data_IF_660834152143
#
_entry.id   IF_660834152143
#
_cell.length_a   1.000
_cell.length_b   1.000
_cell.length_c   1.000
_cell.angle_alpha   90.00
_cell.angle_beta   90.00
_cell.angle_gamma   90.00
#
_symmetry.space_group_name_H-M   'P 1'
#
loop_
_entity.id
_entity.type
_entity.pdbx_description
1 polymer ?
#
# COMPACT_ATOMS: atom_id res chain seq x y z
N UNK A 1 -22.88 8.16 -15.73
CA UNK A 1 -22.10 8.50 -16.74
C UNK A 1 -20.95 8.71 -17.49
N UNK A 2 -20.20 7.95 -18.52
CA UNK A 2 -18.37 7.81 -18.67
C UNK A 2 -18.36 8.94 -19.69
N UNK A 3 -18.63 10.46 -18.90
CA UNK A 3 -18.14 11.67 -19.89
C UNK A 3 -16.85 11.73 -19.29
N UNK A 4 -15.93 11.07 -20.09
CA UNK A 4 -14.92 11.53 -20.96
C UNK A 4 -13.30 11.52 -20.43
N UNK A 5 -13.00 10.49 -20.37
CA UNK A 5 -11.33 10.35 -20.30
C UNK A 5 -10.57 10.63 -20.95
N UNK A 6 -11.06 11.22 -22.61
CA UNK A 6 -10.28 11.63 -23.62
C UNK A 6 -10.05 13.18 -23.68
N UNK A 7 -11.12 13.61 -23.43
CA UNK A 7 -10.95 15.11 -23.63
C UNK A 7 -10.65 15.73 -22.10
N UNK A 8 -10.90 15.27 -21.16
CA UNK A 8 -10.16 15.91 -20.01
C UNK A 8 -8.75 15.50 -19.99
N UNK A 9 -7.92 14.35 -20.48
CA UNK A 9 -6.46 13.55 -19.80
C UNK A 9 -5.62 14.72 -20.63
N UNK A 10 -6.02 15.71 -21.73
CA UNK A 10 -5.23 16.60 -22.39
C UNK A 10 -4.90 18.11 -21.62
N UNK A 11 -5.60 17.84 -20.65
CA UNK A 11 -5.71 18.98 -19.91
C UNK A 11 -5.66 18.86 -17.98
N UNK A 12 -5.24 17.82 -17.79
CA UNK A 12 -5.53 17.35 -16.68
C UNK A 12 -4.01 17.14 -16.35
N UNK A 13 -3.89 17.93 -15.04
CA UNK A 13 -2.36 17.46 -13.93
C UNK A 13 -2.48 16.38 -13.28
N UNK A 14 -1.10 15.35 -13.13
CA UNK A 14 -1.52 13.95 -12.50
C UNK A 14 -0.58 14.70 -10.81
N UNK A 15 -0.84 14.08 -10.15
CA UNK A 15 -0.01 13.56 -9.36
C UNK A 15 -0.21 12.38 -9.36
N UNK A 16 1.21 11.42 -8.95
CA UNK A 16 1.39 9.87 -9.32
C UNK A 16 2.31 10.16 -8.00
N UNK A 17 2.01 9.07 -7.08
CA UNK A 17 2.63 8.75 -5.73
C UNK A 17 3.43 7.63 -5.91
N UNK A 18 4.93 7.55 -5.79
CA UNK A 18 5.24 6.22 -6.11
C UNK A 18 6.54 6.20 -5.22
N UNK A 19 5.57 5.77 -3.25
CA UNK A 19 6.61 5.21 -2.47
C UNK A 19 7.13 4.32 -2.45
N UNK A 20 6.12 3.40 -3.16
CA UNK A 20 7.07 1.91 -3.59
C UNK A 20 7.64 1.05 -4.67
N UNK A 21 8.49 2.09 -5.50
CA UNK A 21 8.73 2.05 -6.72
C UNK A 21 10.28 0.83 -6.59
N UNK A 22 10.92 1.08 -5.60
CA UNK A 22 11.96 -0.09 -4.78
C UNK A 22 11.58 -1.31 -4.51
N UNK A 23 10.54 -1.57 -4.05
CA UNK A 23 9.77 -2.90 -3.20
C UNK A 23 9.27 -3.83 -4.51
N UNK A 24 9.84 -4.15 -5.12
CA UNK A 24 8.82 -5.45 -6.34
C UNK A 24 9.97 -6.48 -6.05
N UNK A 25 8.84 -7.51 -6.94
CA UNK A 25 9.26 -8.80 -6.92
C UNK A 25 9.47 -9.21 -7.90
N UNK A 26 9.52 -10.78 -8.19
CA UNK A 26 9.53 -11.76 -9.48
C UNK A 26 9.98 -11.05 -10.42
N UNK A 27 10.79 -10.33 -10.66
CA UNK A 27 11.58 -9.59 -11.82
C UNK A 27 10.81 -8.55 -12.42
N UNK A 28 9.32 -7.88 -11.86
CA UNK A 28 8.86 -6.76 -11.89
C UNK A 28 9.47 -5.84 -12.39
N UNK A 29 9.80 -5.03 -13.05
CA UNK A 29 9.85 -3.44 -13.51
C UNK A 29 9.03 -2.54 -13.49
N UNK A 30 9.08 -1.56 -12.63
CA UNK A 30 8.56 -0.43 -12.15
C UNK A 30 8.46 0.36 -13.28
N UNK A 31 7.65 1.34 -13.86
CA UNK A 31 7.79 2.00 -14.64
C UNK A 31 6.56 3.30 -14.32
N UNK A 32 7.35 4.51 -13.97
CA UNK A 32 6.45 5.79 -14.05
C UNK A 32 5.42 6.38 -15.31
N UNK A 33 3.91 6.74 -15.07
CA UNK A 33 3.24 7.76 -16.29
C UNK A 33 4.45 8.30 -17.21
N UNK A 34 5.10 8.71 -16.53
CA UNK A 34 5.53 10.01 -17.49
C UNK A 34 7.03 9.32 -18.19
N UNK A 35 7.45 8.33 -17.62
CA UNK A 35 8.61 7.43 -18.00
C UNK A 35 7.91 6.68 -19.40
N UNK A 36 6.75 6.35 -19.65
CA UNK A 36 6.08 5.69 -20.28
C UNK A 36 5.82 6.30 -21.40
N UNK A 37 5.46 7.38 -20.93
CA UNK A 37 4.64 8.72 -22.01
C UNK A 37 4.95 9.73 -21.32
N UNK A 38 6.15 10.01 -22.41
CA UNK A 38 6.78 11.34 -22.34
C UNK A 38 5.84 12.83 -22.23
N UNK A 39 4.98 12.68 -23.15
CA UNK A 39 3.93 13.67 -23.47
C UNK A 39 3.45 13.87 -21.92
N UNK A 40 3.20 13.15 -21.05
CA UNK A 40 2.37 13.58 -19.86
C UNK A 40 4.25 14.43 -18.80
N UNK A 41 5.19 14.10 -19.12
CA UNK A 41 6.05 15.04 -18.26
C UNK A 41 5.93 16.38 -17.66
N UNK A 42 5.56 17.33 -18.61
CA UNK A 42 5.23 18.40 -18.19
C UNK A 42 3.43 18.89 -17.61
N UNK A 43 3.17 18.22 -17.14
CA UNK A 43 1.81 17.50 -16.54
C UNK A 43 1.78 16.72 -15.26
N UNK A 44 3.08 16.08 -15.37
CA UNK A 44 2.84 15.38 -13.77
C UNK A 44 3.67 16.08 -12.87
N UNK A 45 3.02 15.90 -11.36
CA UNK A 45 4.12 15.76 -10.40
C UNK A 45 4.21 14.60 -9.99
N UNK A 46 5.72 13.84 -9.68
CA UNK A 46 5.60 12.48 -9.72
C UNK A 46 6.36 12.93 -8.28
N UNK A 47 5.70 11.79 -7.02
CA UNK A 47 5.80 12.51 -5.31
C UNK A 47 6.60 11.09 -5.18
N UNK A 48 7.70 11.26 -4.21
CA UNK A 48 8.25 10.08 -3.49
C UNK A 48 8.73 10.31 -2.22
N UNK A 49 9.64 9.09 -1.47
CA UNK A 49 10.51 9.31 -0.10
C UNK A 49 10.82 8.33 0.63
N UNK A 50 11.78 9.12 1.23
CA UNK A 50 12.54 7.84 1.91
C UNK A 50 11.55 6.80 3.33
N UNK A 51 10.72 7.08 3.26
CA UNK A 51 9.74 6.63 4.74
C UNK A 51 9.72 5.05 4.28
N UNK A 52 9.63 4.54 2.69
CA UNK A 52 9.21 3.23 2.60
C UNK A 52 10.52 2.24 2.27
N UNK A 53 11.04 2.39 0.90
CA UNK A 53 11.82 1.72 0.69
C UNK A 53 13.53 2.06 2.00
N UNK A 54 13.55 3.28 2.38
CA UNK A 54 14.72 3.20 3.01
C UNK A 54 14.41 2.88 4.47
N UNK A 55 13.05 2.60 5.06
CA UNK A 55 12.07 2.34 6.17
C UNK A 55 13.06 3.22 7.15
N UNK A 56 12.63 4.67 6.78
CA UNK A 56 12.77 5.84 6.74
C UNK A 56 11.36 6.70 7.53
N UNK A 57 10.53 6.04 7.98
CA UNK A 57 9.27 6.51 8.75
C UNK A 57 9.03 7.66 9.02
N UNK A 58 9.84 8.02 10.38
CA UNK A 58 10.65 8.94 11.30
C UNK A 58 11.15 10.10 11.03
N UNK A 59 11.75 9.66 10.09
CA UNK A 59 12.27 10.85 9.50
C UNK A 59 11.66 11.73 8.85
N UNK A 60 10.54 11.62 8.63
CA UNK A 60 9.48 12.48 7.75
C UNK A 60 9.93 13.30 6.38
N UNK A 61 10.42 12.46 5.56
CA UNK A 61 10.76 13.32 4.40
C UNK A 61 10.28 12.43 2.78
N UNK A 62 9.71 13.42 2.49
CA UNK A 62 9.28 13.42 0.97
C UNK A 62 9.98 14.23 0.17
N UNK A 63 9.50 14.05 -1.46
CA UNK A 63 10.53 14.75 -2.15
C UNK A 63 9.81 14.74 -3.92
N UNK A 64 9.42 15.60 -4.37
CA UNK A 64 8.78 15.59 -5.51
C UNK A 64 9.23 16.05 -6.92
N UNK A 65 9.27 15.49 -8.14
CA UNK A 65 9.27 16.24 -9.36
C UNK A 65 8.32 16.40 -10.27
N UNK A 66 8.34 17.80 -11.21
CA UNK A 66 7.76 17.82 -11.95
C UNK A 66 7.55 19.04 -12.43
N UNK A 67 6.78 19.97 -13.28
CA UNK A 67 6.65 21.06 -13.76
C UNK A 67 7.11 22.30 -12.77
N UNK A 68 8.73 23.14 -13.65
CA UNK A 68 8.99 23.73 -12.87
C UNK A 68 8.07 25.09 -12.42
N UNK A 69 7.41 25.45 -12.61
CA UNK A 69 6.39 26.17 -12.51
C UNK A 69 5.57 26.63 -11.44
N UNK A 70 4.80 24.92 -10.91
CA UNK A 70 4.63 24.11 -10.23
C UNK A 70 5.58 23.86 -8.71
N UNK A 71 6.68 23.66 -8.92
CA UNK A 71 7.51 23.30 -8.22
C UNK A 71 8.25 24.83 -7.98
N UNK A 72 8.10 25.97 -8.08
CA UNK A 72 8.44 26.92 -7.92
C UNK A 72 7.18 27.60 -7.06
N UNK A 73 6.06 27.32 -7.41
CA UNK A 73 5.05 27.86 -6.43
C UNK A 73 4.83 27.03 -4.83
N UNK A 74 4.68 25.54 -5.34
CA UNK A 74 5.00 24.89 -3.90
C UNK A 74 6.14 25.29 -3.20
N UNK A 75 6.90 25.75 -3.53
CA UNK A 75 8.24 26.29 -2.36
C UNK A 75 7.69 27.26 -2.02
N UNK A 76 7.32 28.41 -2.56
CA UNK A 76 6.81 29.94 -2.01
C UNK A 76 5.60 29.43 -1.40
N UNK A 77 4.57 28.35 -1.17
CA UNK A 77 3.71 28.16 -0.06
C UNK A 77 4.47 27.79 0.97
N UNK A 78 5.20 26.79 0.76
CA UNK A 78 5.79 26.08 1.64
C UNK A 78 6.80 26.91 2.64
N UNK A 79 7.14 27.66 2.01
CA UNK A 79 8.37 28.35 2.87
C UNK A 79 7.45 29.71 3.59
N UNK A 80 6.35 30.00 3.25
CA UNK A 80 5.46 30.53 3.89
C UNK A 80 5.14 30.06 5.26
N UNK A 81 5.06 28.79 5.34
CA UNK A 81 3.73 27.38 6.36
C UNK A 81 4.66 26.76 7.07
N UNK A 82 5.91 25.42 6.68
CA UNK A 82 6.52 24.82 7.18
C UNK A 82 7.79 25.51 6.72
N UNK A 83 8.30 25.74 6.61
CA UNK A 83 9.77 26.29 5.67
C UNK A 83 10.45 25.44 4.87
N UNK A 84 10.35 24.16 5.53
CA UNK A 84 11.14 22.84 5.29
C UNK A 84 11.47 21.89 5.66
N UNK A 85 11.63 20.68 5.05
CA UNK A 85 11.89 19.65 6.33
C UNK A 85 12.95 19.67 7.44
N UNK A 86 13.44 19.43 8.26
CA UNK A 86 14.16 19.13 9.44
C UNK A 86 16.10 19.36 8.17
N UNK A 87 16.75 19.28 8.45
CA UNK A 87 18.34 19.62 8.02
C UNK A 87 18.75 18.31 8.10
N UNK A 88 18.67 17.72 9.39
CA UNK A 88 18.96 16.25 9.66
C UNK A 88 18.50 15.51 8.74
N UNK A 89 17.40 15.49 9.01
CA UNK A 89 16.43 14.27 8.13
C UNK A 89 16.91 14.33 6.10
N UNK A 90 17.21 15.84 6.02
CA UNK A 90 18.00 16.03 4.54
C UNK A 90 18.89 15.65 4.40
N UNK A 91 20.32 15.78 5.05
CA UNK A 91 21.14 15.08 5.09
C UNK A 91 21.02 13.20 5.15
N UNK A 92 19.96 13.11 6.14
CA UNK A 92 19.67 11.52 6.29
C UNK A 92 19.24 11.39 5.10
N UNK A 93 18.07 11.92 4.16
CA UNK A 93 17.58 11.25 2.83
C UNK A 93 19.05 11.40 1.88
N UNK A 94 20.12 12.13 1.62
CA UNK A 94 20.43 12.44 0.85
C UNK A 94 21.61 10.98 1.23
N UNK A 95 22.23 10.71 2.08
CA UNK A 95 23.05 9.38 2.11
C UNK A 95 22.04 8.29 1.96
N UNK A 96 21.18 8.25 2.09
CA UNK A 96 19.84 7.23 1.71
C UNK A 96 20.24 6.94 0.35
N UNK A 97 19.70 8.34 -0.54
CA UNK A 97 19.49 8.16 -1.48
C UNK A 97 20.77 7.93 -2.33
N UNK A 98 21.81 8.18 -2.34
CA UNK A 98 23.31 8.52 -3.00
C UNK A 98 24.29 7.54 -2.54
N UNK A 99 23.99 6.85 -0.96
CA UNK A 99 24.49 5.82 -0.40
C UNK A 99 24.56 3.92 -1.16
N UNK A 100 25.36 3.25 -0.77
CA UNK A 100 24.67 1.82 -1.33
C UNK A 100 23.30 1.47 -1.02
N UNK A 101 22.89 0.51 -1.95
CA UNK A 101 21.74 0.26 -2.57
C UNK A 101 21.38 -1.59 -1.99
N UNK A 102 22.44 -1.81 -1.93
CA UNK A 102 22.14 -3.07 -1.66
C UNK A 102 21.31 -3.99 -0.80
N UNK A 103 21.18 -3.43 0.28
CA UNK A 103 19.96 -3.60 1.31
C UNK A 103 18.81 -3.77 1.07
N UNK A 104 18.26 -3.05 -0.10
CA UNK A 104 17.08 -2.90 -0.57
C UNK A 104 16.94 -4.13 -1.38
N UNK A 105 17.81 -5.11 -2.11
CA UNK A 105 17.71 -6.11 -2.34
C UNK A 105 17.36 -7.39 -1.24
N UNK A 106 18.27 -7.00 -0.39
CA UNK A 106 18.17 -8.05 0.78
C UNK A 106 16.93 -7.91 1.11
N UNK A 107 16.18 -6.46 1.94
CA UNK A 107 14.88 -6.65 2.09
C UNK A 107 13.75 -6.85 1.31
N UNK A 108 13.72 -6.31 -0.13
CA UNK A 108 13.12 -7.41 -1.14
C UNK A 108 12.87 -8.76 -0.81
N UNK A 109 13.76 -9.37 -0.59
CA UNK A 109 13.84 -11.14 -0.36
C UNK A 109 13.35 -11.63 0.75
N UNK A 110 13.08 -10.76 1.94
CA UNK A 110 12.88 -11.06 2.85
C UNK A 110 10.84 -10.77 2.50
N UNK A 111 10.82 -9.65 2.56
CA UNK A 111 9.25 -9.45 2.10
C UNK A 111 8.51 -9.83 1.34
N UNK A 112 9.33 -10.54 0.19
CA UNK A 112 9.09 -11.88 -0.70
C UNK A 112 8.66 -13.06 -0.16
N UNK A 113 9.42 -13.62 0.62
CA UNK A 113 9.45 -14.57 1.69
C UNK A 113 8.02 -14.60 2.16
N UNK A 114 7.67 -13.47 2.88
CA UNK A 114 6.35 -13.01 3.89
C UNK A 114 5.31 -12.81 2.74
N UNK A 115 5.68 -12.06 1.83
CA UNK A 115 4.48 -12.44 0.81
C UNK A 115 3.81 -13.80 0.75
N UNK A 116 4.51 -14.37 0.17
CA UNK A 116 4.80 -15.70 -0.52
C UNK A 116 3.65 -16.82 0.72
N UNK A 117 4.04 -16.46 1.69
CA UNK A 117 3.46 -17.15 3.18
C UNK A 117 1.82 -16.66 3.35
N UNK A 118 2.09 -15.12 3.60
CA UNK A 118 0.75 -14.74 3.71
C UNK A 118 -0.47 -15.18 2.78
N UNK A 119 0.13 -14.78 1.18
CA UNK A 119 -0.82 -15.35 0.38
C UNK A 119 -1.41 -16.61 0.40
N UNK A 120 -0.31 -17.96 0.75
CA UNK A 120 -0.77 -19.36 0.81
C UNK A 120 -1.49 -19.52 2.38
N UNK A 121 -0.99 -18.85 3.16
CA UNK A 121 -2.26 -18.64 4.43
C UNK A 121 -3.05 -17.99 4.17
N UNK A 122 -3.35 -17.32 3.46
CA UNK A 122 -4.96 -16.52 3.20
C UNK A 122 -5.63 -17.33 2.57
N UNK A 123 -5.05 -18.11 1.26
CA UNK A 123 -5.75 -18.70 0.24
C UNK A 123 -6.35 -20.06 1.07
N UNK A 124 -5.98 -20.41 1.89
CA UNK A 124 -6.77 -21.65 3.28
C UNK A 124 -7.35 -21.14 3.84
N UNK A 125 -8.20 -20.24 3.68
CA UNK A 125 -9.12 -19.94 4.58
C UNK A 125 -10.23 -19.52 3.85
N UNK A 126 -11.05 -20.34 4.95
CA UNK A 126 -12.78 -20.24 4.09
C UNK A 126 -12.99 -18.87 3.18
N UNK A 127 -13.72 -18.97 2.42
CA UNK A 127 -13.97 -17.55 1.44
C UNK A 127 -13.06 -16.52 1.21
N UNK A 128 -12.14 -16.66 1.57
CA UNK A 128 -11.05 -15.45 1.58
C UNK A 128 -10.10 -16.21 0.04
N UNK A 129 -10.02 -14.83 -1.12
CA UNK A 129 -9.04 -15.09 -2.12
C UNK A 129 -8.02 -13.93 -2.29
N UNK A 130 -7.20 -13.91 -2.00
CA UNK A 130 -5.78 -13.50 -2.40
C UNK A 130 -4.71 -13.50 -3.29
N UNK A 131 -4.78 -12.22 -3.89
CA UNK A 131 -3.99 -12.38 -5.12
C UNK A 131 -2.28 -11.96 -4.72
N UNK A 132 -1.53 -12.68 -5.68
CA UNK A 132 -0.15 -12.41 -5.27
C UNK A 132 0.40 -11.27 -5.95
N UNK A 133 0.37 -9.96 -4.58
CA UNK A 133 1.12 -8.86 -5.49
C UNK A 133 2.64 -8.83 -5.72
N UNK A 134 2.65 -7.62 -7.15
CA UNK A 134 4.43 -7.75 -7.51
C UNK A 134 4.91 -6.58 -6.93
N UNK A 135 4.66 -6.02 -6.10
CA UNK A 135 5.46 -4.92 -5.03
C UNK A 135 4.91 -4.57 -4.02
N UNK A 136 5.34 -3.63 -3.17
CA UNK A 136 4.69 -3.23 -1.69
C UNK A 136 5.32 -4.16 -0.55
N UNK A 137 4.32 -3.85 0.60
CA UNK A 137 4.40 -4.75 1.50
C UNK A 137 2.82 -4.99 2.51
N UNK A 138 2.15 -4.98 1.09
CA UNK A 138 0.65 -5.04 1.40
C UNK A 138 -0.20 -6.25 0.77
N UNK A 139 -0.53 -7.13 1.14
CA UNK A 139 -1.78 -8.19 0.77
C UNK A 139 -3.53 -7.61 0.28
N UNK A 140 -4.03 -7.51 -0.03
CA UNK A 140 -5.88 -7.29 -0.50
C UNK A 140 -6.87 -7.93 -0.96
N UNK A 141 -6.56 -9.34 -0.29
CA UNK A 141 -7.85 -9.94 -0.28
C UNK A 141 -9.00 -9.56 -0.07
N UNK A 142 -9.72 -10.81 -1.15
CA UNK A 142 -11.35 -10.62 -1.15
C UNK A 142 -12.11 -11.22 -0.11
N UNK A 143 -13.08 -10.88 0.61
CA UNK A 143 -13.41 -11.70 1.55
C UNK A 143 -14.81 -11.80 1.31
N UNK A 144 -15.14 -11.87 -0.11
CA UNK A 144 -16.61 -12.09 -0.74
C UNK A 144 -17.33 -13.32 -0.79
N UNK A 145 -16.46 -14.26 -0.24
CA UNK A 145 -16.93 -15.71 0.20
C UNK A 145 -17.21 -15.65 1.82
N UNK A 146 -16.92 -14.74 2.67
CA UNK A 146 -17.86 -14.22 4.12
C UNK A 146 -19.14 -13.64 4.05
N UNK A 147 -19.15 -12.97 3.18
CA UNK A 147 -20.31 -11.95 3.09
C UNK A 147 -21.48 -13.23 3.06
N UNK A 148 -22.51 -12.04 4.30
CA UNK A 148 -24.03 -13.14 4.15
C UNK A 148 -23.77 -14.23 5.33
N UNK A 149 -22.88 -14.31 5.90
CA UNK A 149 -22.77 -15.53 7.02
C UNK A 149 -22.71 -14.99 8.48
N UNK A 150 -22.51 -15.84 8.93
CA UNK A 150 -23.01 -15.15 10.57
C UNK A 150 -21.88 -15.50 11.32
N UNK A 151 -21.22 -14.71 12.36
CA UNK A 151 -20.57 -15.33 13.49
C UNK A 151 -21.18 -16.74 14.54
N UNK A 152 -20.53 -16.68 14.94
CA UNK A 152 -20.80 -17.72 16.17
C UNK A 152 -22.11 -16.87 17.42
N UNK A 153 -21.87 -15.06 17.35
CA UNK A 153 -22.69 -14.87 18.18
C UNK A 153 -24.06 -14.62 17.10
N UNK A 154 -23.95 -14.63 15.96
CA UNK A 154 -25.28 -14.45 15.72
C UNK A 154 -24.74 -12.96 14.54
N UNK A 155 -23.97 -12.23 15.03
CA UNK A 155 -23.98 -11.22 14.00
C UNK A 155 -23.50 -11.49 12.29
N UNK A 156 -24.46 -11.05 11.45
CA UNK A 156 -24.18 -11.05 9.94
C UNK A 156 -23.14 -10.41 9.62
N UNK A 157 -22.37 -11.05 8.82
CA UNK A 157 -21.75 -10.18 7.91
C UNK A 157 -21.73 -9.37 6.40
N UNK A 158 -22.04 -7.96 7.00
CA UNK A 158 -23.17 -7.57 5.85
C UNK A 158 -21.99 -6.86 4.46
N UNK A 159 -20.75 -6.59 4.83
CA UNK A 159 -19.83 -5.65 4.04
C UNK A 159 -18.74 -5.80 4.87
N UNK A 160 -17.24 -6.01 4.14
CA UNK A 160 -15.44 -6.45 4.32
C UNK A 160 -15.58 -4.66 6.00
N UNK A 161 -16.04 -3.67 6.18
CA UNK A 161 -16.36 -3.26 7.30
C UNK A 161 -16.81 -4.12 8.39
N UNK A 162 -17.91 -5.02 8.28
CA UNK A 162 -18.27 -5.33 8.89
C UNK A 162 -17.83 -7.32 9.30
N UNK A 163 -16.79 -7.65 8.02
CA UNK A 163 -15.94 -8.24 8.61
C UNK A 163 -14.70 -7.79 9.43
N UNK A 164 -14.03 -6.50 8.93
CA UNK A 164 -12.51 -6.00 9.82
C UNK A 164 -12.95 -6.23 11.23
N UNK A 165 -14.17 -5.55 11.77
CA UNK A 165 -15.10 -5.09 13.14
C UNK A 165 -15.26 -6.82 13.70
N UNK A 166 -15.81 -7.64 13.15
CA UNK A 166 -15.81 -9.26 13.89
C UNK A 166 -14.88 -9.43 13.78
N UNK A 167 -13.83 -9.86 12.95
CA UNK A 167 -12.28 -10.60 13.22
C UNK A 167 -11.38 -9.59 14.36
N UNK A 168 -11.53 -8.32 14.08
CA UNK A 168 -10.87 -7.57 15.44
C UNK A 168 -11.54 -8.33 16.68
N UNK A 169 -13.03 -7.91 17.34
CA UNK A 169 -13.57 -8.37 18.24
C UNK A 169 -13.37 -10.08 18.89
N UNK A 170 -13.48 -10.98 17.37
CA UNK A 170 -12.98 -11.87 18.16
C UNK A 170 -11.62 -12.65 18.01
N UNK A 171 -10.89 -12.56 17.31
CA UNK A 171 -9.63 -12.75 17.46
C UNK A 171 -8.74 -11.69 17.63
N UNK A 172 -8.72 -10.44 17.60
CA UNK A 172 -7.78 -9.34 18.12
C UNK A 172 -6.56 -9.51 16.73
N UNK A 173 -7.38 -9.27 15.90
CA UNK A 173 -6.45 -9.48 14.36
C UNK A 173 -7.15 -7.87 13.41
N UNK A 174 -6.06 -6.46 13.52
CA UNK A 174 -6.67 -5.56 12.60
C UNK A 174 -6.19 -5.84 11.90
N UNK A 175 -7.50 -5.45 11.01
CA UNK A 175 -7.07 -5.23 9.25
C UNK A 175 -7.89 -3.78 9.03
N UNK A 176 -7.69 -3.26 7.81
CA UNK A 176 -8.38 -2.12 7.22
C UNK A 176 -9.11 -2.81 5.95
N UNK A 177 -10.44 -2.21 6.47
CA UNK A 177 -11.53 -2.70 5.29
C UNK A 177 -11.33 -2.06 3.65
N UNK A 178 -12.15 -2.55 2.87
CA UNK A 178 -11.25 -2.35 1.70
C UNK A 178 -12.03 -1.17 1.19
N UNK A 179 -13.37 -0.72 1.25
CA UNK A 179 -14.48 0.32 0.89
C UNK A 179 -13.16 1.49 1.11
N UNK A 180 -12.72 1.88 2.54
CA UNK A 180 -11.82 2.91 2.83
C UNK A 180 -10.84 3.30 1.42
N UNK A 181 -10.40 2.27 0.82
CA UNK A 181 -9.53 2.40 -0.76
C UNK A 181 -10.52 2.37 -1.75
N UNK A 182 -12.23 2.08 -2.15
CA UNK A 182 -12.84 2.47 -2.72
C UNK A 182 -13.03 0.57 -3.48
N UNK A 183 -12.43 -0.12 -2.90
CA UNK A 183 -13.10 -1.79 -3.18
C UNK A 183 -12.81 -2.55 -2.45
N UNK A 184 -14.73 -2.70 -2.32
CA UNK A 184 -15.07 -3.97 -1.84
C UNK A 184 -16.04 -4.86 -1.95
N UNK A 185 -15.53 -6.47 -1.22
CA UNK A 185 -15.64 -6.54 -0.64
C UNK A 185 -14.41 -7.30 -0.27
N UNK A 186 -13.24 -6.23 0.12
CA UNK A 186 -11.82 -6.68 0.39
C UNK A 186 -11.40 -5.88 1.94
N UNK A 187 -10.05 -6.31 2.14
CA UNK A 187 -9.61 -6.02 3.30
C UNK A 187 -7.84 -5.75 3.03
N UNK A 188 -7.09 -4.99 3.74
CA UNK A 188 -6.13 -4.63 3.73
C UNK A 188 -4.77 -5.36 4.72
N UNK A 189 -4.13 -6.25 4.62
CA UNK A 189 -3.08 -6.22 5.28
C UNK A 189 -1.41 -5.80 5.01
N UNK A 190 -0.61 -5.42 5.86
CA UNK A 190 0.32 -5.02 5.85
C UNK A 190 1.38 -6.10 6.55
N UNK A 191 2.17 -6.84 5.76
CA UNK A 191 3.21 -7.86 6.35
C UNK A 191 4.55 -7.43 6.36
N UNK A 192 4.40 -6.02 6.94
CA UNK A 192 5.66 -5.35 7.18
C UNK A 192 5.89 -5.36 8.89
N UNK A 193 5.78 -6.71 9.35
CA UNK A 193 5.85 -7.28 10.85
C UNK A 193 6.72 -8.22 10.94
N UNK A 194 6.80 -8.68 12.03
CA UNK A 194 7.61 -10.20 12.48
C UNK A 194 6.93 -11.26 11.46
N UNK A 195 7.66 -12.58 11.09
CA UNK A 195 7.42 -13.44 10.80
C UNK A 195 6.31 -14.45 11.45
N UNK A 196 6.31 -14.34 12.87
CA UNK A 196 5.78 -14.94 13.85
C UNK A 196 4.34 -14.21 14.58
N UNK A 197 4.52 -13.00 13.68
CA UNK A 197 3.00 -12.17 14.26
C UNK A 197 2.08 -12.30 12.79
N UNK A 198 2.96 -12.26 11.69
CA UNK A 198 2.06 -12.77 10.39
C UNK A 198 1.52 -14.26 10.67
N UNK A 199 1.98 -15.34 11.15
CA UNK A 199 1.88 -16.41 11.09
C UNK A 199 0.44 -16.58 12.25
N UNK A 200 0.58 -16.41 13.17
CA UNK A 200 -0.73 -16.14 14.34
C UNK A 200 -1.35 -15.15 13.89
N UNK A 201 -1.82 -14.10 13.00
CA UNK A 201 -2.52 -13.17 12.21
C UNK A 201 -3.25 -14.55 11.17
N UNK A 202 -2.38 -15.26 10.43
CA UNK A 202 -3.36 -15.67 9.48
C UNK A 202 -3.68 -16.82 9.94
N UNK A 203 -3.64 -17.44 10.94
CA UNK A 203 -3.60 -18.21 11.81
C UNK A 203 -5.27 -18.05 12.18
N UNK A 204 -4.98 -16.80 12.66
CA UNK A 204 -6.51 -16.56 13.50
C UNK A 204 -8.10 -16.11 12.47
N UNK A 205 -7.16 -15.51 11.20
CA UNK A 205 -8.18 -15.55 9.87
C UNK A 205 -8.14 -17.29 10.02
N UNK A 206 -8.04 -17.72 9.37
CA UNK A 206 -8.25 -19.33 8.98
C UNK A 206 -9.94 -19.52 10.11
N UNK A 207 -9.29 -19.12 11.09
CA UNK A 207 -10.38 -19.89 12.35
C UNK A 207 -11.73 -19.21 12.65
N UNK A 208 -11.31 -17.68 12.14
CA UNK A 208 -12.58 -17.03 12.43
C UNK A 208 -13.37 -17.35 10.94
N UNK A 209 -12.77 -17.63 9.73
CA UNK A 209 -13.56 -17.69 8.57
C UNK A 209 -14.13 -19.05 8.67
N UNK A 210 -13.37 -19.91 9.16
CA UNK A 210 -13.75 -21.52 9.57
C UNK A 210 -15.01 -21.71 10.93
N UNK A 211 -15.00 -20.51 11.45
CA UNK A 211 -16.57 -20.10 12.50
C UNK A 211 -17.62 -19.69 12.10
N UNK A 212 -17.35 -18.83 10.81
CA UNK A 212 -19.01 -18.16 10.26
C UNK A 212 -19.46 -19.65 9.62
N UNK A 213 -20.88 -19.12 9.93
CA UNK A 213 -22.12 -20.21 9.25
C UNK A 213 -22.84 -19.88 8.20
N UNK A 214 -23.49 -20.40 7.24
CA UNK A 214 -24.40 -19.87 6.49
C UNK A 214 -25.82 -19.74 7.10
#
# INVERSE_FOLDING_TARGET
QPESSAASDVYKRQVIYEMFIHIVYDSFTFATPAQVEPSLYDRTLTMNGVSKAYAMTGWRIGYCAGPVQLIKAMTKIQSQSTSNPTSISQWAAVEALNGPQDYIAERNAVFKTRRDMVVDMLNQAEGIECLTPEGAFYVYPSCSGCIGKSTPGGQVIENDETFATALLEAEGVAVVHGAAFGLSPHFRISYATSDENLKEACTRIQRFCSSLKK
#
